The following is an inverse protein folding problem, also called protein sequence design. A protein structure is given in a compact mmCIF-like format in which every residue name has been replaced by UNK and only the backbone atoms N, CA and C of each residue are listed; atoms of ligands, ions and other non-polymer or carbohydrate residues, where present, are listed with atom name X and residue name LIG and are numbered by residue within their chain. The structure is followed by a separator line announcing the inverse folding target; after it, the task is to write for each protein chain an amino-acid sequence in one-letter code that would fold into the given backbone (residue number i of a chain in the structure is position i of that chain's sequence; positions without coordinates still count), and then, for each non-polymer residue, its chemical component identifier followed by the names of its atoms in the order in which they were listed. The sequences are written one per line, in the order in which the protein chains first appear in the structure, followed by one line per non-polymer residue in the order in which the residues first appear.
data_IF_507604237129
#
_entry.id   IF_507604237129
#
_cell.length_a   1.000
_cell.length_b   1.000
_cell.length_c   1.000
_cell.angle_alpha   90.00
_cell.angle_beta   90.00
_cell.angle_gamma   90.00
#
_symmetry.space_group_name_H-M   'P 1'
#
loop_
_entity.id
_entity.type
_entity.pdbx_description
1 polymer ?
#
# COMPACT_ATOMS: atom_id res chain seq x y z
N UNK A 1 -4.84 6.62 -6.79
CA UNK A 1 -3.77 7.50 -6.61
C UNK A 1 -3.89 7.66 -4.87
N UNK A 2 -2.69 7.12 -4.16
CA UNK A 2 -2.64 7.30 -3.24
C UNK A 2 -2.09 8.41 -2.46
N UNK A 3 -2.43 9.69 -1.38
CA UNK A 3 -1.90 10.62 -0.82
C UNK A 3 -0.68 9.89 0.37
N UNK A 4 0.30 10.27 0.10
CA UNK A 4 1.29 9.11 1.70
C UNK A 4 2.52 10.18 2.01
N UNK A 5 2.63 9.76 3.61
CA UNK A 5 3.80 9.89 4.00
C UNK A 5 4.79 8.71 4.72
N UNK A 6 5.87 8.91 4.55
CA UNK A 6 7.19 7.83 5.08
C UNK A 6 7.70 8.42 5.58
N UNK A 7 8.45 8.43 6.93
CA UNK A 7 9.83 8.99 7.55
C UNK A 7 10.32 7.42 8.39
N UNK A 8 10.40 6.50 7.29
CA UNK A 8 10.60 5.57 8.12
C UNK A 8 12.21 4.93 8.07
N UNK A 9 13.44 5.03 9.07
CA UNK A 9 14.73 4.20 8.62
C UNK A 9 14.81 3.20 9.81
N UNK A 10 15.59 2.37 9.13
CA UNK A 10 16.18 0.94 9.58
C UNK A 10 17.81 1.04 10.40
N UNK A 11 18.09 0.48 11.16
CA UNK A 11 19.16 0.98 12.08
C UNK A 11 19.60 1.90 12.52
N UNK A 12 19.77 1.94 13.86
CA UNK A 12 20.42 3.15 14.38
C UNK A 12 22.10 3.42 14.40
N UNK A 13 22.17 4.43 13.03
CA UNK A 13 23.43 4.68 12.91
C UNK A 13 23.89 5.81 12.98
N UNK A 14 24.57 6.61 13.90
CA UNK A 14 24.78 7.82 13.80
C UNK A 14 25.14 8.67 13.14
N UNK A 15 25.55 8.25 11.84
CA UNK A 15 26.51 8.71 10.85
C UNK A 15 25.48 8.67 9.42
N UNK A 16 24.64 7.88 9.31
CA UNK A 16 23.43 7.94 8.24
C UNK A 16 22.75 7.01 8.27
N UNK A 17 21.46 7.54 8.44
CA UNK A 17 20.43 6.77 9.01
C UNK A 17 19.78 6.24 7.96
N UNK A 18 19.69 4.71 7.71
CA UNK A 18 19.25 4.14 6.46
C UNK A 18 17.54 4.17 5.93
N UNK A 19 17.13 5.27 5.26
CA UNK A 19 15.97 5.70 4.60
C UNK A 19 15.78 4.63 4.14
N UNK A 20 14.33 4.08 4.26
CA UNK A 20 13.75 3.00 3.60
C UNK A 20 12.35 3.31 2.38
N UNK A 21 12.21 2.83 1.71
CA UNK A 21 10.46 2.55 1.33
C UNK A 21 9.85 1.66 2.06
N UNK A 22 8.55 1.54 2.09
CA UNK A 22 7.83 1.45 3.00
C UNK A 22 6.89 0.46 1.62
N UNK A 23 6.26 -0.69 1.80
CA UNK A 23 5.33 -1.33 1.46
C UNK A 23 3.97 -0.97 1.44
N UNK A 24 3.09 -1.18 0.46
CA UNK A 24 1.75 -1.27 1.11
C UNK A 24 0.70 -2.05 -0.51
N UNK A 25 0.44 -2.97 0.41
CA UNK A 25 -0.23 -4.35 0.05
C UNK A 25 -2.04 -3.61 -0.42
N UNK A 26 -2.84 -4.56 -1.61
CA UNK A 26 -3.93 -3.80 -0.83
C UNK A 26 -4.55 -5.63 -1.46
N UNK A 27 -5.75 -5.81 -0.65
CA UNK A 27 -6.40 -7.13 -0.24
C UNK A 27 -7.85 -7.32 -0.60
N UNK A 28 -8.09 -8.11 -1.07
CA UNK A 28 -9.67 -8.31 -1.07
C UNK A 28 -10.40 -9.04 0.28
N UNK A 29 -11.09 -8.11 0.73
CA UNK A 29 -12.07 -8.38 1.60
C UNK A 29 -11.26 -8.24 3.07
N UNK A 30 -10.24 -9.06 3.90
CA UNK A 30 -9.39 -8.69 5.25
C UNK A 30 -8.16 -8.98 4.57
N UNK A 31 -6.97 -8.81 5.74
CA UNK A 31 -6.08 -9.41 5.79
C UNK A 31 -5.16 -10.34 5.21
N UNK A 32 -5.98 -11.29 5.63
CA UNK A 32 -5.95 -12.93 5.20
C UNK A 32 -6.46 -13.15 3.86
N UNK A 33 -7.05 -12.14 2.89
CA UNK A 33 -7.56 -12.27 1.51
C UNK A 33 -6.53 -11.98 0.44
N UNK A 34 -6.99 -12.33 -0.73
CA UNK A 34 -6.05 -12.14 -1.87
C UNK A 34 -5.31 -10.80 -1.83
N UNK A 35 -3.92 -11.21 -2.65
CA UNK A 35 -3.48 -9.79 -2.55
C UNK A 35 -3.14 -9.37 -4.31
N UNK A 36 -4.29 -8.06 -4.42
CA UNK A 36 -4.56 -7.90 -5.33
C UNK A 36 -3.93 -6.98 -6.02
N UNK A 37 -2.92 -6.31 -5.29
CA UNK A 37 -1.74 -5.15 -5.50
C UNK A 37 -0.73 -5.08 -4.74
N UNK A 38 0.85 -4.39 -5.10
CA UNK A 38 1.41 -4.06 -4.50
C UNK A 38 2.15 -3.21 -5.05
N UNK A 39 2.68 -2.23 -4.08
CA UNK A 39 3.68 -0.73 -4.38
C UNK A 39 4.99 -0.62 -3.33
N UNK A 40 5.74 -0.41 -3.96
CA UNK A 40 6.83 0.56 -2.65
C UNK A 40 6.63 2.12 -2.68
N UNK A 41 6.59 2.70 -1.52
CA UNK A 41 6.29 3.87 -1.05
C UNK A 41 7.58 4.92 -0.76
N UNK A 42 8.02 5.67 -1.04
CA UNK A 42 9.36 6.01 -1.04
C UNK A 42 9.48 7.30 0.22
N UNK A 43 10.32 6.91 0.73
CA UNK A 43 10.80 8.05 2.10
C UNK A 43 10.38 9.70 1.26
N UNK A 44 9.65 10.75 2.90
CA UNK A 44 9.10 11.32 2.30
C UNK A 44 9.49 12.49 3.34
N UNK A 45 10.91 12.29 4.04
CA UNK A 45 11.36 13.16 4.72
C UNK A 45 10.58 13.28 5.97
N UNK A 46 9.12 13.04 6.13
CA UNK A 46 8.69 13.72 7.63
C UNK A 46 7.37 12.98 7.57
N UNK A 47 6.68 12.20 8.08
CA UNK A 47 5.13 11.91 8.48
C UNK A 47 4.36 12.90 7.87
N UNK A 48 4.67 14.46 7.95
CA UNK A 48 3.85 15.54 7.66
C UNK A 48 4.16 16.00 5.91
N UNK A 49 5.19 15.18 5.22
CA UNK A 49 5.39 15.91 3.93
C UNK A 49 4.39 14.67 3.04
N UNK A 50 3.54 14.81 2.23
CA UNK A 50 2.67 14.07 1.63
C UNK A 50 3.17 13.85 -0.10
N UNK A 51 3.58 12.36 -0.48
CA UNK A 51 3.33 12.81 -1.81
C UNK A 51 3.09 11.56 -2.67
N UNK A 52 1.96 12.01 -3.73
CA UNK A 52 0.90 10.85 -4.46
C UNK A 52 2.02 9.78 -5.45
N UNK A 53 1.39 8.79 -5.13
CA UNK A 53 1.38 7.73 -6.33
C UNK A 53 0.55 7.05 -6.89
N UNK A 54 0.54 6.34 -7.76
CA UNK A 54 -0.44 5.79 -8.30
C UNK A 54 -0.46 4.58 -8.66
N UNK A 55 -1.27 3.83 -8.27
CA UNK A 55 -1.63 1.98 -8.61
C UNK A 55 -2.57 1.45 -9.22
N UNK A 56 -2.29 0.53 -9.85
CA UNK A 56 -3.25 0.14 -10.42
C UNK A 56 -3.94 -1.62 -9.83
N UNK A 57 -5.26 -1.55 -9.49
CA UNK A 57 -5.73 -2.81 -9.25
C UNK A 57 -7.24 -3.52 -9.86
N UNK A 58 -7.24 -4.40 -10.02
CA UNK A 58 -8.52 -4.90 -10.46
C UNK A 58 -9.12 -5.68 -9.10
N UNK A 59 -10.48 -5.60 -9.59
CA UNK A 59 -11.41 -5.95 -7.95
C UNK A 59 -12.51 -6.55 -9.03
N UNK A 60 -13.55 -7.57 -7.88
CA UNK A 60 -14.50 -7.58 -8.30
C UNK A 60 -15.73 -6.38 -7.62
N UNK A 61 -15.08 -5.57 -6.96
CA UNK A 61 -16.13 -4.58 -6.12
C UNK A 61 -16.29 -4.53 -4.99
N UNK A 62 -15.92 -5.91 -4.44
CA UNK A 62 -15.59 -5.73 -3.15
C UNK A 62 -15.06 -4.94 -1.99
N UNK A 63 -14.94 -5.08 -0.57
CA UNK A 63 -13.98 -4.54 0.01
C UNK A 63 -12.95 -5.07 0.07
N UNK A 64 -12.03 -3.85 0.00
CA UNK A 64 -10.84 -3.58 0.11
C UNK A 64 -9.89 -3.23 1.25
N UNK A 65 -9.10 -3.97 1.73
CA UNK A 65 -7.53 -3.32 2.92
C UNK A 65 -6.87 -3.16 2.28
N UNK A 66 -5.90 -2.17 2.88
CA UNK A 66 -4.65 -1.70 2.37
C UNK A 66 -3.94 -1.63 4.21
N UNK A 67 -2.90 -2.12 3.34
CA UNK A 67 -1.41 -2.53 4.47
C UNK A 67 -0.39 -3.03 4.52
N UNK A 68 0.18 -3.26 5.29
CA UNK A 68 2.07 -4.67 4.28
C UNK A 68 1.49 -5.30 6.27
N UNK A 69 1.59 -7.20 5.49
CA UNK A 69 1.17 -7.85 5.93
C UNK A 69 2.82 -8.85 5.95
N UNK A 70 3.40 -8.47 5.06
CA UNK A 70 4.61 -9.00 4.87
C UNK A 70 5.93 -9.12 6.74
N UNK A 71 6.44 -10.29 6.81
CA UNK A 71 6.75 -10.73 8.04
C UNK A 71 8.13 -9.87 7.92
N UNK A 72 8.58 -8.53 9.06
CA UNK A 72 9.51 -8.05 8.73
C UNK A 72 11.10 -9.14 8.71
N UNK A 73 12.22 -8.48 7.65
CA UNK A 73 13.24 -9.41 7.55
C UNK A 73 13.29 -10.50 6.85
N UNK A 74 12.00 -10.89 6.03
CA UNK A 74 12.33 -12.20 5.12
C UNK A 74 12.90 -11.51 3.42
N UNK A 75 13.26 -10.31 3.85
CA UNK A 75 14.21 -10.12 2.40
C UNK A 75 13.29 -10.32 1.21
N UNK A 76 12.28 -10.26 1.26
CA UNK A 76 11.00 -9.73 0.38
C UNK A 76 11.30 -8.73 -0.81
N UNK A 77 12.70 -7.61 -0.50
CA UNK A 77 12.40 -6.60 -1.04
C UNK A 77 12.44 -5.57 0.28
N UNK A 78 12.75 -4.04 -0.51
CA UNK A 78 12.70 -2.96 0.22
C UNK A 78 11.51 -2.71 0.60
N UNK A 79 10.79 -3.74 1.01
CA UNK A 79 9.26 -3.06 1.89
C UNK A 79 8.67 -4.05 2.83
N UNK A 80 9.52 -4.88 2.65
CA UNK A 80 9.22 -6.29 3.75
C UNK A 80 9.52 -5.71 5.18
N UNK A 81 8.74 -4.76 5.67
CA UNK A 81 8.85 -4.40 7.16
C UNK A 81 7.58 -4.48 7.97
N UNK A 82 6.78 -4.89 7.53
CA UNK A 82 4.95 -5.26 8.33
C UNK A 82 4.46 -3.96 8.41
N UNK A 83 4.56 -3.22 8.06
CA UNK A 83 4.51 -1.62 8.16
C UNK A 83 4.05 -0.91 7.03
N UNK A 84 3.23 -0.59 6.78
CA UNK A 84 2.78 0.43 5.54
C UNK A 84 2.95 1.97 5.62
N UNK A 85 3.23 2.75 4.64
CA UNK A 85 3.07 4.31 4.42
C UNK A 85 1.77 4.72 5.07
N UNK A 86 1.82 6.07 5.93
CA UNK A 86 1.18 6.98 6.65
C UNK A 86 0.26 7.31 5.51
N UNK A 87 -1.64 6.82 5.38
CA UNK A 87 -2.41 7.31 4.01
C UNK A 87 -2.49 8.33 4.31
N UNK A 88 -2.88 9.72 4.02
CA UNK A 88 -3.81 10.71 3.93
C UNK A 88 -5.37 10.38 2.92
N UNK A 89 -4.95 10.29 1.52
CA UNK A 89 -5.91 10.38 0.95
C UNK A 89 -5.81 8.62 0.11
N UNK A 90 -6.88 8.49 -0.60
CA UNK A 90 -7.19 7.41 -1.67
C UNK A 90 -8.18 8.31 -2.20
N UNK A 91 -7.37 8.26 -3.80
CA UNK A 91 -8.21 8.55 -5.21
C UNK A 91 -8.74 7.74 -6.03
N UNK A 92 -9.89 7.06 -6.23
CA UNK A 92 -10.62 6.25 -7.25
C UNK A 92 -10.33 6.32 -8.88
N UNK A 93 -10.24 5.85 -9.94
CA UNK A 93 -10.85 6.74 -10.89
C UNK A 93 -11.57 4.92 -11.81
N UNK A 94 -12.11 4.50 -11.08
CA UNK A 94 -12.73 3.19 -11.72
C UNK A 94 -12.95 2.86 -13.13
N UNK A 95 -12.13 2.32 -13.62
CA UNK A 95 -12.85 1.26 -15.18
C UNK A 95 -13.60 0.17 -14.85
N UNK A 96 -14.85 -0.01 -15.43
CA UNK A 96 -15.54 -1.23 -15.93
C UNK A 96 -14.87 -1.90 -16.59
N UNK A 97 -13.93 -3.19 -16.34
CA UNK A 97 -13.43 -4.22 -17.13
C UNK A 97 -14.44 -5.41 -17.41
N UNK A 98 -15.45 -5.15 -18.47
CA UNK A 98 -16.20 -6.24 -18.61
C UNK A 98 -17.56 -5.70 -18.31
N UNK A 99 -18.52 -7.21 -18.48
CA UNK A 99 -20.03 -7.37 -18.58
C UNK A 99 -20.04 -6.80 -16.85
N UNK A 100 -20.81 -6.02 -16.36
CA UNK A 100 -21.55 -5.93 -14.70
C UNK A 100 -22.58 -6.62 -14.82
N UNK A 101 -22.09 -8.02 -14.23
CA UNK A 101 -23.57 -8.96 -13.38
C UNK A 101 -24.25 -8.43 -12.57
N UNK A 102 -24.74 -7.90 -12.30
CA UNK A 102 -25.65 -7.22 -11.28
C UNK A 102 -26.24 -8.40 -10.00
N UNK A 103 -25.63 -8.77 -9.52
CA UNK A 103 -26.26 -9.54 -8.27
C UNK A 103 -27.88 -8.64 -7.75
N UNK A 104 -28.64 -9.07 -8.25
CA UNK A 104 -30.05 -9.22 -7.59
C UNK A 104 -30.16 -9.45 -6.22
N UNK A 105 -30.28 -8.83 -4.98
CA UNK A 105 -31.17 -9.54 -3.76
C UNK A 105 -31.86 -9.50 -4.31
N UNK A 106 -32.43 -10.85 -3.96
CA UNK A 106 -33.72 -11.32 -4.04
C UNK A 106 -33.79 -11.44 -2.38
#
# INVERSE_FOLDING_TARGET
MVSFSNDAFIGNHDYNPQIVDLGLQIRAGNDEGEELSRDAFRYTYSDTNFLDRTLSVTTDGGALVFGNWDSPGLGQGAVSWGVAPNIDKIVFYPIVAGEVVGRSLG
#
